data_IF_053579739802
#
_entry.id   IF_053579739802
#
_cell.length_a   1.000
_cell.length_b   1.000
_cell.length_c   1.000
_cell.angle_alpha   90.00
_cell.angle_beta   90.00
_cell.angle_gamma   90.00
#
_symmetry.space_group_name_H-M   'P 1'
#
loop_
_entity.id
_entity.type
_entity.pdbx_description
1 polymer ?
#
# COMPACT_ATOMS: atom_id res chain seq x y z
N UNK A 1 -5.06 8.05 -1.85
CA UNK A 1 -4.49 9.04 -2.82
C UNK A 1 -3.13 9.54 -2.00
N UNK A 2 -2.34 9.64 -3.34
CA UNK A 2 -0.85 10.40 -2.51
C UNK A 2 -0.25 12.12 -3.17
N UNK A 3 0.07 12.78 -2.37
CA UNK A 3 -0.04 14.17 -2.52
C UNK A 3 1.37 14.35 -3.20
N UNK A 4 1.57 14.63 -4.38
CA UNK A 4 2.95 14.89 -5.28
C UNK A 4 3.39 17.01 -5.28
N UNK A 5 4.56 16.88 -5.22
CA UNK A 5 4.87 18.09 -5.77
C UNK A 5 5.75 18.05 -7.30
N UNK A 6 4.72 19.11 -7.55
CA UNK A 6 4.60 19.22 -9.01
C UNK A 6 6.19 19.83 -10.10
N UNK A 7 6.44 20.48 -8.63
CA UNK A 7 8.16 20.91 -9.25
C UNK A 7 9.13 19.65 -9.08
N UNK A 8 8.86 18.55 -8.31
CA UNK A 8 9.36 17.46 -8.11
C UNK A 8 9.41 16.52 -9.55
N UNK A 9 10.43 15.84 -9.70
CA UNK A 9 9.91 14.86 -11.22
C UNK A 9 9.99 13.30 -10.04
N UNK A 10 10.10 13.27 -8.94
CA UNK A 10 9.75 11.76 -8.28
C UNK A 10 9.34 12.03 -7.08
N UNK A 11 8.66 11.07 -6.12
CA UNK A 11 8.00 11.20 -4.84
C UNK A 11 8.66 9.83 -4.51
N UNK A 12 8.67 9.63 -3.14
CA UNK A 12 9.25 8.58 -2.35
C UNK A 12 8.03 7.98 -1.41
N UNK A 13 7.49 7.22 -1.19
CA UNK A 13 6.69 6.58 -0.38
C UNK A 13 7.30 5.10 0.33
N UNK A 14 6.45 5.45 1.78
CA UNK A 14 6.80 3.68 2.48
C UNK A 14 5.68 3.26 2.04
N UNK A 15 6.19 1.63 2.13
CA UNK A 15 5.39 0.19 2.16
C UNK A 15 5.49 -0.50 3.04
N UNK A 16 4.37 -0.88 3.53
CA UNK A 16 3.77 -1.35 4.90
C UNK A 16 5.10 -2.91 4.43
N UNK A 17 6.20 -3.44 3.95
CA UNK A 17 6.82 -4.35 3.90
C UNK A 17 7.49 -4.36 2.64
N UNK A 18 8.96 -5.14 2.45
CA UNK A 18 9.63 -5.72 1.50
C UNK A 18 8.90 -6.74 0.44
N UNK A 19 8.11 -7.49 0.77
CA UNK A 19 7.51 -8.27 0.09
C UNK A 19 6.72 -8.07 -0.94
N UNK A 20 6.99 -7.09 -1.70
CA UNK A 20 5.13 -6.51 -2.61
C UNK A 20 5.72 -7.08 -4.15
N UNK A 21 4.26 -7.17 -4.37
CA UNK A 21 3.83 -8.06 -6.00
C UNK A 21 3.13 -6.75 -6.74
N UNK A 22 2.63 -6.82 -7.77
CA UNK A 22 1.83 -6.52 -8.85
C UNK A 22 1.64 -4.82 -8.53
N UNK A 23 2.79 -3.90 -8.22
CA UNK A 23 2.60 -2.60 -7.87
C UNK A 23 2.02 -1.76 -9.44
N UNK A 24 0.98 -1.42 -9.08
CA UNK A 24 0.59 -0.11 -9.95
C UNK A 24 0.87 1.62 -9.54
N UNK A 25 1.15 2.28 -9.56
CA UNK A 25 1.35 3.47 -9.57
C UNK A 25 0.31 4.47 -10.88
N UNK A 26 -0.67 4.88 -10.38
CA UNK A 26 -1.56 5.80 -11.38
C UNK A 26 -1.56 7.02 -11.12
N UNK A 27 -0.92 8.25 -11.97
CA UNK A 27 -1.24 9.60 -11.69
C UNK A 27 -2.89 10.70 -12.03
N UNK A 28 -2.87 11.51 -11.50
CA UNK A 28 -4.17 12.06 -11.55
C UNK A 28 -4.59 12.11 -12.93
N UNK A 29 -4.15 11.95 -13.55
CA UNK A 29 -5.18 12.12 -15.18
C UNK A 29 -5.20 10.41 -16.03
N UNK A 30 -4.70 9.56 -14.89
CA UNK A 30 -5.40 8.18 -15.34
C UNK A 30 -3.88 7.40 -16.05
N UNK A 31 -3.05 7.98 -16.23
CA UNK A 31 -1.69 7.92 -16.56
C UNK A 31 -0.94 6.57 -16.20
N UNK A 32 -0.37 5.58 -15.76
CA UNK A 32 0.31 4.94 -15.31
C UNK A 32 1.72 5.59 -15.04
N UNK A 33 2.23 5.71 -13.94
CA UNK A 33 3.58 6.05 -13.70
C UNK A 33 4.89 5.14 -13.60
N UNK A 34 5.85 5.25 -14.00
CA UNK A 34 6.93 4.68 -13.37
C UNK A 34 7.35 4.13 -12.35
N UNK A 35 7.87 3.21 -11.83
CA UNK A 35 8.21 3.18 -10.71
C UNK A 35 9.36 2.06 -10.05
N UNK A 36 10.20 2.38 -9.15
CA UNK A 36 11.02 1.60 -8.50
C UNK A 36 10.83 1.36 -7.16
N UNK A 37 10.99 0.22 -6.88
CA UNK A 37 10.59 -0.82 -5.28
C UNK A 37 12.35 -0.80 -4.85
N UNK A 38 12.59 0.09 -3.23
CA UNK A 38 13.93 -0.50 -3.04
C UNK A 38 13.28 -1.14 -1.77
N UNK A 39 13.12 -2.43 -1.11
CA UNK A 39 13.14 -2.78 -0.16
C UNK A 39 11.72 -2.37 0.06
N UNK A 40 11.19 -1.54 1.77
CA UNK A 40 9.97 -0.98 2.34
C UNK A 40 9.67 0.44 1.40
N UNK A 41 10.28 0.88 0.40
CA UNK A 41 10.13 2.61 -0.28
C UNK A 41 10.08 2.40 -1.46
N UNK A 42 8.73 2.52 -2.03
CA UNK A 42 9.01 3.02 -4.10
C UNK A 42 9.12 4.46 -4.19
N UNK A 43 9.85 4.53 -4.93
CA UNK A 43 10.55 5.46 -5.85
C UNK A 43 9.18 6.02 -7.25
N UNK A 44 8.52 6.80 -7.06
CA UNK A 44 7.72 6.79 -8.09
C UNK A 44 7.91 8.06 -9.26
N UNK A 45 8.03 8.32 -10.50
CA UNK A 45 7.98 9.10 -11.21
C UNK A 45 7.18 9.83 -11.68
N UNK A 46 6.95 11.23 -10.92
CA UNK A 46 5.49 11.52 -11.14
C UNK A 46 5.58 12.82 -12.10
N UNK A 47 6.77 13.16 -12.91
CA UNK A 47 6.46 13.87 -13.76
C UNK A 47 5.73 15.33 -13.83
N UNK A 48 5.66 15.58 -12.42
CA UNK A 48 4.89 17.18 -12.48
C UNK A 48 2.95 17.06 -12.47
N UNK A 49 3.29 15.73 -11.94
CA UNK A 49 1.86 15.44 -11.48
C UNK A 49 1.66 15.83 -10.25
N UNK A 50 0.00 16.60 -9.54
CA UNK A 50 0.18 16.84 -8.08
C UNK A 50 -0.55 15.61 -7.30
N UNK A 51 -1.19 14.65 -7.79
CA UNK A 51 -1.41 13.66 -6.91
C UNK A 51 -1.61 12.14 -8.10
N UNK A 52 -1.14 11.10 -7.15
CA UNK A 52 -1.23 9.84 -7.65
C UNK A 52 -1.75 8.59 -6.42
N UNK A 53 -2.36 7.45 -7.47
CA UNK A 53 -2.62 6.58 -6.29
C UNK A 53 -1.54 5.17 -6.55
N UNK A 54 -1.44 4.34 -5.76
CA UNK A 54 -0.58 3.13 -5.70
C UNK A 54 -1.76 1.98 -5.42
N UNK A 55 -1.86 0.98 -5.98
CA UNK A 55 -2.20 -0.16 -5.46
C UNK A 55 -1.16 -1.37 -5.91
N UNK A 56 -1.05 -2.18 -5.14
CA UNK A 56 -0.16 -3.50 -5.19
C UNK A 56 -0.72 -4.46 -3.76
N UNK A 57 0.15 -5.83 -4.08
CA UNK A 57 -0.33 -6.87 -3.10
C UNK A 57 0.87 -6.84 -2.24
N UNK A 58 0.91 -7.16 -0.83
CA UNK A 58 1.64 -7.46 -0.12
C UNK A 58 1.30 -8.47 0.82
N UNK A 59 2.47 -9.83 1.42
CA UNK A 59 2.21 -10.71 1.71
C UNK A 59 2.20 -10.38 3.09
N UNK A 60 3.29 -9.55 3.81
CA UNK A 60 3.96 -9.45 4.77
C UNK A 60 2.71 -9.03 6.23
N UNK A 61 1.39 -8.71 5.52
CA UNK A 61 0.50 -7.66 7.18
C UNK A 61 -0.53 -9.62 6.92
N UNK A 62 -0.13 -10.56 6.86
CA UNK A 62 -1.26 -11.44 6.99
C UNK A 62 0.02 -12.88 7.73
N UNK A 63 -0.67 -13.48 9.04
CA UNK A 63 0.20 -14.70 9.08
C UNK A 63 -0.82 -15.62 9.24
N UNK A 64 -1.22 -17.12 9.06
CA UNK A 64 -1.55 -18.45 9.34
C UNK A 64 -1.43 -19.27 11.00
N UNK A 65 -1.94 -19.23 11.16
CA UNK A 65 -1.96 -20.36 12.08
C UNK A 65 -3.34 -21.66 12.46
N UNK A 66 -3.31 -22.36 11.81
CA UNK A 66 -4.18 -23.54 11.83
C UNK A 66 -5.21 -23.24 10.88
N UNK A 67 -6.91 -22.96 11.37
CA UNK A 67 -7.58 -22.12 10.60
C UNK A 67 -7.96 -20.60 10.55
N UNK A 68 -7.13 -19.67 11.93
CA UNK A 68 -6.79 -18.79 11.97
C UNK A 68 -6.18 -17.52 11.10
N UNK A 69 -6.62 -16.56 10.39
CA UNK A 69 -5.78 -16.04 9.68
C UNK A 69 -6.01 -14.59 10.12
N UNK A 70 -4.46 -13.96 10.65
CA UNK A 70 -4.19 -12.59 11.13
C UNK A 70 -3.84 -12.08 10.74
N UNK A 71 -4.33 -10.32 10.57
CA UNK A 71 -4.16 -9.45 9.63
C UNK A 71 -3.36 -8.90 10.77
N UNK A 72 -2.24 -8.04 10.60
CA UNK A 72 -1.78 -6.42 11.35
C UNK A 72 -1.26 -5.40 10.56
N UNK A 73 -1.71 -4.38 10.43
CA UNK A 73 -0.83 -3.43 10.24
C UNK A 73 -0.84 -2.14 10.83
N UNK A 74 0.17 -1.17 10.73
CA UNK A 74 0.87 -0.01 11.45
C UNK A 74 0.84 0.74 10.35
N UNK A 75 -0.66 1.72 10.26
CA UNK A 75 -0.72 2.37 9.52
C UNK A 75 -1.32 3.97 9.85
N UNK A 76 -0.17 5.12 8.79
CA UNK A 76 -0.23 6.37 9.65
C UNK A 76 -1.28 6.55 9.47
N UNK A 77 -2.47 6.34 9.20
CA UNK A 77 -3.96 7.04 8.44
C UNK A 77 -4.75 6.16 8.49
N UNK A 78 -6.20 6.46 8.68
CA UNK A 78 -7.52 5.59 8.62
C UNK A 78 -7.44 4.86 7.53
N UNK A 79 -7.81 3.54 7.87
CA UNK A 79 -7.72 2.53 6.75
C UNK A 79 -9.23 1.95 7.23
N UNK A 80 -9.58 1.00 5.70
CA UNK A 80 -10.80 0.23 5.72
C UNK A 80 -9.91 -0.80 5.31
N UNK A 81 -10.55 -2.09 6.09
CA UNK A 81 -10.29 -3.67 5.85
C UNK A 81 -11.59 -4.53 5.23
N UNK A 82 -11.54 -5.12 3.52
CA UNK A 82 -12.37 -5.72 3.08
C UNK A 82 -12.15 -7.01 3.71
N UNK A 83 -13.10 -7.57 4.03
CA UNK A 83 -12.62 -9.38 4.67
C UNK A 83 -13.50 -10.28 3.46
N UNK A 84 -13.01 -11.72 3.08
CA UNK A 84 -13.60 -12.45 2.41
C UNK A 84 -15.47 -12.65 2.42
N UNK A 85 -15.90 -13.12 2.17
CA UNK A 85 -17.47 -13.45 1.96
C UNK A 85 -17.24 -14.43 3.37
N UNK A 86 -18.54 -14.52 4.52
CA UNK A 86 -18.53 -15.52 4.89
C UNK A 86 -17.20 -15.97 6.14
N UNK A 87 -16.74 -14.45 6.34
CA UNK A 87 -15.34 -14.47 7.26
C UNK A 87 -16.05 -13.99 8.51
N UNK A 88 -15.84 -14.32 9.55
CA UNK A 88 -15.91 -14.53 11.44
C UNK A 88 -14.59 -13.49 11.83
N UNK A 89 -14.64 -12.71 12.07
CA UNK A 89 -14.18 -12.24 13.13
C UNK A 89 -14.12 -12.42 14.69
N UNK A 90 -13.19 -13.36 15.07
CA UNK A 90 -12.50 -13.83 16.33
C UNK A 90 -11.97 -13.15 17.56
N UNK A 91 -11.49 -12.09 16.84
CA UNK A 91 -10.65 -11.29 17.76
C UNK A 91 -10.38 -9.72 17.33
N UNK A 92 -10.56 -8.50 17.90
CA UNK A 92 -9.74 -7.55 17.60
C UNK A 92 -8.73 -6.76 18.73
N UNK A 93 -7.39 -6.64 18.20
CA UNK A 93 -6.50 -5.46 18.86
C UNK A 93 -6.03 -4.32 18.38
N UNK A 94 -6.13 -3.32 19.29
CA UNK A 94 -5.70 -1.86 18.60
C UNK A 94 -4.09 -2.10 19.23
N UNK A 95 -3.33 -3.03 19.89
CA UNK A 95 -2.10 -2.45 20.07
C UNK A 95 -1.32 -3.63 18.97
N UNK A 96 -0.32 -2.97 17.55
CA UNK A 96 0.55 -3.63 16.73
C UNK A 96 0.98 -4.69 17.88
#
# INVERSE_FOLDING_TARGET
TFDADPLEPASEIDLFGPNVDNFVAVGENGFLLSSEISGKKATIETFGSASFTVEYDIHDLISKEGRIWTFMIDAPSQYSLLMPQNSVIVGMSNLP
#
